data_IF_118393744806
#
_entry.id   IF_118393744806
#
_cell.length_a   1.000
_cell.length_b   1.000
_cell.length_c   1.000
_cell.angle_alpha   90.00
_cell.angle_beta   90.00
_cell.angle_gamma   90.00
#
_symmetry.space_group_name_H-M   'P 1'
#
loop_
_entity.id
_entity.type
_entity.pdbx_description
1 polymer ?
#
# COMPACT_ATOMS: atom_id res chain seq x y z
N UNK A 1 -2.68 -21.81 0.59
CA UNK A 1 -2.73 -21.40 -0.92
C UNK A 1 -3.41 -20.37 -1.19
N UNK A 2 -3.13 -19.66 -0.86
CA UNK A 2 -4.02 -18.13 -1.21
C UNK A 2 -3.75 -17.87 -2.90
N UNK A 3 -4.48 -17.95 -3.86
CA UNK A 3 -4.68 -17.97 -5.48
C UNK A 3 -4.19 -16.51 -6.13
N UNK A 4 -3.30 -16.17 -6.37
CA UNK A 4 -2.55 -15.64 -6.88
C UNK A 4 -3.17 -13.85 -7.24
N UNK A 5 -3.10 -12.98 -6.41
CA UNK A 5 -3.74 -11.49 -7.22
C UNK A 5 -2.63 -11.05 -7.96
N UNK A 6 -2.21 -11.86 -8.91
CA UNK A 6 -1.52 -11.10 -9.88
C UNK A 6 -2.36 -10.46 -10.82
N UNK A 7 -2.86 -9.79 -9.94
CA UNK A 7 -3.88 -8.51 -10.57
C UNK A 7 -2.94 -7.05 -10.79
N UNK A 8 -2.75 -7.57 -12.11
CA UNK A 8 -2.09 -6.28 -12.89
C UNK A 8 -3.41 -5.06 -13.34
N UNK A 9 -3.37 -4.46 -12.48
CA UNK A 9 -4.26 -3.26 -13.17
C UNK A 9 -3.82 -2.18 -13.83
N UNK A 10 -4.00 -2.21 -15.01
CA UNK A 10 -3.90 -1.03 -15.97
C UNK A 10 -4.87 0.30 -16.01
N UNK A 11 -4.48 1.37 -16.02
CA UNK A 11 -5.28 2.50 -15.88
C UNK A 11 -4.80 3.20 -16.61
N UNK A 12 -5.44 3.68 -18.03
CA UNK A 12 -5.19 4.53 -19.14
C UNK A 12 -6.08 5.68 -19.25
N UNK A 13 -5.64 6.73 -19.28
CA UNK A 13 -6.35 7.99 -19.73
C UNK A 13 -6.45 8.37 -20.85
N UNK A 14 -6.86 8.87 -21.82
CA UNK A 14 -6.76 9.27 -23.37
C UNK A 14 -5.89 10.76 -22.95
N UNK A 15 -5.69 11.20 -24.45
CA UNK A 15 -4.77 12.52 -24.47
C UNK A 15 -6.02 13.25 -24.53
N UNK A 16 -7.60 13.19 -24.73
CA UNK A 16 -8.13 13.87 -24.19
C UNK A 16 -8.58 14.75 -22.71
N UNK A 17 -8.92 13.21 -22.09
CA UNK A 17 -8.83 12.97 -20.28
C UNK A 17 -7.80 13.52 -19.88
N UNK A 18 -6.19 13.19 -20.74
CA UNK A 18 -5.56 14.59 -20.12
C UNK A 18 -5.16 16.11 -20.06
N UNK A 19 -5.72 16.16 -21.09
CA UNK A 19 -6.39 17.92 -21.40
C UNK A 19 -6.85 17.94 -20.72
N UNK A 20 -8.20 17.77 -20.39
CA UNK A 20 -9.63 17.97 -19.47
C UNK A 20 -8.95 18.01 -18.04
N UNK A 21 -8.29 17.02 -17.52
CA UNK A 21 -7.77 17.33 -16.04
C UNK A 21 -6.75 18.78 -15.85
N UNK A 22 -7.22 19.46 -14.88
CA UNK A 22 -6.46 20.33 -14.43
C UNK A 22 -4.53 20.22 -14.40
N UNK A 23 -3.94 20.60 -14.08
CA UNK A 23 -2.77 20.48 -13.49
C UNK A 23 -2.55 19.94 -12.21
N UNK A 24 -3.08 20.27 -11.81
CA UNK A 24 -3.15 19.78 -9.85
C UNK A 24 -3.91 18.29 -10.02
N UNK A 25 -4.88 18.15 -10.35
CA UNK A 25 -6.03 17.07 -10.59
C UNK A 25 -4.87 16.18 -11.34
N UNK A 26 -4.33 15.96 -12.16
CA UNK A 26 -3.55 15.41 -12.94
C UNK A 26 -1.97 14.98 -12.23
N UNK A 27 -1.37 15.61 -11.12
CA UNK A 27 -0.84 15.27 -10.40
C UNK A 27 -1.52 14.36 -9.00
N UNK A 28 -2.45 15.14 -8.65
CA UNK A 28 -3.26 14.01 -8.17
C UNK A 28 -3.59 12.57 -8.25
N UNK A 29 -3.74 12.65 -9.60
CA UNK A 29 -4.29 11.26 -10.15
C UNK A 29 -3.10 10.51 -10.46
N UNK A 30 -1.51 10.36 -10.57
CA UNK A 30 -0.62 10.16 -10.69
C UNK A 30 0.11 9.78 -9.47
N UNK A 31 -0.37 10.46 -8.41
CA UNK A 31 0.12 10.29 -6.77
C UNK A 31 -1.03 9.30 -6.54
N UNK A 32 -2.05 9.28 -6.54
CA UNK A 32 -2.67 8.15 -6.51
C UNK A 32 -2.42 6.60 -6.95
N UNK A 33 -1.76 6.66 -8.60
CA UNK A 33 -1.39 5.57 -8.99
C UNK A 33 -0.57 5.34 -8.65
N UNK A 34 0.35 6.02 -8.40
CA UNK A 34 1.85 5.83 -7.37
C UNK A 34 1.80 5.23 -5.73
N UNK A 35 0.93 5.58 -5.12
CA UNK A 35 0.18 4.92 -3.96
C UNK A 35 -0.14 3.82 -4.03
N UNK A 36 -0.95 3.05 -5.26
CA UNK A 36 -1.49 1.73 -5.53
C UNK A 36 0.03 0.96 -5.40
N UNK A 37 0.99 1.15 -6.70
CA UNK A 37 2.03 0.94 -7.11
C UNK A 37 3.11 0.53 -6.13
N UNK A 38 3.10 1.79 -5.02
CA UNK A 38 4.34 1.33 -3.98
C UNK A 38 4.17 0.20 -3.16
N UNK A 39 2.36 0.34 -2.86
CA UNK A 39 2.15 -0.55 -1.78
C UNK A 39 1.72 -2.10 -2.63
N UNK A 40 1.18 -2.39 -3.57
CA UNK A 40 1.32 -3.43 -4.29
C UNK A 40 2.45 -3.75 -4.47
N UNK A 41 3.95 -3.22 -4.76
CA UNK A 41 5.53 -3.42 -4.56
C UNK A 41 5.43 -4.43 -3.29
N UNK A 42 5.20 -3.65 -2.06
CA UNK A 42 5.69 -3.73 -1.02
C UNK A 42 4.93 -5.27 -0.51
N UNK A 43 3.58 -5.16 -1.08
CA UNK A 43 2.97 -6.85 -0.90
C UNK A 43 3.53 -7.79 -1.46
N UNK A 44 4.04 -7.78 -3.15
CA UNK A 44 4.70 -8.64 -3.90
C UNK A 44 5.77 -8.75 -3.37
N UNK A 45 7.15 -8.15 -2.87
CA UNK A 45 7.80 -8.17 -2.10
C UNK A 45 7.93 -9.45 -1.12
N UNK A 46 6.91 -9.21 0.06
CA UNK A 46 6.69 -10.36 0.89
C UNK A 46 6.29 -11.59 0.28
N UNK A 47 5.87 -11.69 -0.57
CA UNK A 47 5.71 -13.39 -0.79
C UNK A 47 7.23 -13.64 -1.97
N UNK A 48 8.30 -13.15 -2.63
CA UNK A 48 9.53 -13.00 -2.78
C UNK A 48 10.50 -14.00 -2.01
N UNK A 49 9.75 -13.24 -0.54
CA UNK A 49 10.64 -13.77 0.71
C UNK A 49 10.23 -15.40 1.02
N UNK A 50 9.36 -15.73 0.71
CA UNK A 50 8.62 -16.92 1.45
C UNK A 50 9.67 -18.06 0.60
N UNK A 51 10.49 -17.64 -0.34
CA UNK A 51 11.42 -18.58 -0.85
C UNK A 51 12.34 -18.61 -0.36
N UNK A 52 12.77 -18.22 0.63
CA UNK A 52 14.03 -18.25 1.39
C UNK A 52 14.51 -19.45 1.90
N UNK A 53 15.67 -20.56 1.85
CA UNK A 53 15.76 -21.42 1.89
C UNK A 53 16.39 -21.23 3.49
N UNK A 54 16.50 -20.32 4.04
CA UNK A 54 17.04 -20.32 5.75
C UNK A 54 15.73 -19.88 6.23
N UNK A 55 15.14 -20.52 7.01
CA UNK A 55 14.48 -20.26 8.10
C UNK A 55 14.09 -18.90 8.90
N UNK A 56 15.50 -18.32 9.29
CA UNK A 56 15.71 -17.51 10.41
C UNK A 56 16.09 -16.38 9.19
N UNK A 57 16.54 -16.05 8.10
CA UNK A 57 16.76 -14.99 7.31
C UNK A 57 15.24 -15.13 6.93
N UNK A 58 14.22 -15.85 6.60
CA UNK A 58 13.13 -15.85 6.38
C UNK A 58 12.01 -14.90 7.20
N UNK A 59 12.27 -15.21 8.27
CA UNK A 59 11.01 -14.90 9.68
C UNK A 59 12.18 -13.27 9.78
N UNK A 60 13.04 -12.84 9.35
CA UNK A 60 13.17 -11.74 9.52
C UNK A 60 13.07 -10.66 8.27
N UNK A 61 13.34 -11.02 7.36
CA UNK A 61 12.79 -10.64 5.91
C UNK A 61 11.50 -9.94 5.62
N UNK A 62 10.86 -11.33 6.37
CA UNK A 62 9.21 -11.19 7.01
C UNK A 62 9.11 -9.79 7.67
N UNK A 63 9.52 -9.82 8.91
CA UNK A 63 8.91 -8.93 9.57
C UNK A 63 9.91 -7.62 9.18
N UNK A 64 11.22 -7.43 8.35
CA UNK A 64 11.17 -6.15 8.49
C UNK A 64 10.40 -5.63 7.11
N UNK A 65 9.70 -6.30 6.17
CA UNK A 65 8.70 -6.17 5.17
C UNK A 65 7.83 -5.81 5.53
N UNK A 66 6.85 -6.58 6.35
CA UNK A 66 5.66 -6.27 7.24
C UNK A 66 6.10 -5.01 7.84
N UNK A 67 6.97 -4.37 8.82
CA UNK A 67 7.09 -3.23 9.45
C UNK A 67 7.00 -1.91 8.29
N UNK A 68 7.86 -1.82 6.97
CA UNK A 68 7.75 -0.93 5.76
C UNK A 68 5.95 -1.30 5.20
N UNK A 69 6.10 -1.99 5.12
CA UNK A 69 4.55 -2.18 4.58
C UNK A 69 3.40 -1.25 5.60
N UNK A 70 3.04 -1.96 7.06
CA UNK A 70 2.85 -0.95 7.82
C UNK A 70 3.09 0.23 8.11
N UNK A 71 4.00 1.21 7.36
CA UNK A 71 4.51 2.18 7.72
C UNK A 71 3.63 2.71 6.06
N UNK A 72 4.01 2.34 5.29
CA UNK A 72 4.04 2.59 3.92
C UNK A 72 2.54 2.74 3.93
N UNK A 73 1.61 1.88 3.77
CA UNK A 73 0.55 2.07 4.27
C UNK A 73 -0.53 3.13 5.22
N UNK A 74 0.37 3.54 6.38
CA UNK A 74 -0.03 4.48 7.07
C UNK A 74 0.17 5.57 6.39
N UNK A 75 0.99 5.89 5.80
CA UNK A 75 1.71 7.08 5.03
C UNK A 75 0.77 7.38 3.78
N UNK A 76 0.47 5.86 3.46
CA UNK A 76 -0.44 6.05 2.08
C UNK A 76 -1.98 6.57 2.40
N UNK A 77 -2.61 6.08 3.57
CA UNK A 77 -3.64 6.69 3.90
C UNK A 77 -4.27 7.98 4.71
N UNK A 78 -2.60 8.44 5.16
CA UNK A 78 -2.94 10.14 5.04
C UNK A 78 -2.32 10.69 4.30
N UNK A 79 -1.79 10.32 3.10
CA UNK A 79 -1.71 10.76 1.86
C UNK A 79 -2.99 11.45 1.31
N UNK A 80 -3.44 9.94 1.06
CA UNK A 80 -5.09 10.09 0.20
C UNK A 80 -5.81 10.92 1.10
N UNK A 81 -6.41 10.73 2.22
CA UNK A 81 -7.17 11.51 2.92
C UNK A 81 -7.10 12.76 3.33
N UNK A 82 -5.74 13.50 3.43
CA UNK A 82 -5.22 14.87 3.70
C UNK A 82 -5.35 15.66 2.60
N UNK A 83 -5.22 14.71 1.58
CA UNK A 83 -4.52 15.77 0.32
C UNK A 83 -5.29 15.04 -0.76
N UNK A 84 -5.02 14.13 -1.29
CA UNK A 84 -5.79 13.50 -2.81
C UNK A 84 -7.22 13.79 -2.93
N UNK A 85 -8.34 12.87 -2.06
CA UNK A 85 -9.60 12.57 -1.65
C UNK A 85 -10.35 13.80 -1.74
N UNK A 86 -10.05 15.07 -1.30
CA UNK A 86 -10.27 16.55 -1.49
C UNK A 86 -10.15 16.45 -3.04
N UNK A 87 -9.19 17.11 -3.72
CA UNK A 87 -8.73 16.75 -5.35
C UNK A 87 -9.74 16.15 -6.17
N UNK A 88 -9.37 15.16 -5.77
CA UNK A 88 -9.79 13.79 -6.49
C UNK A 88 -11.49 13.48 -6.68
N UNK A 89 -11.90 13.88 -4.98
CA UNK A 89 -12.97 12.98 -4.92
C UNK A 89 -14.56 13.79 -5.76
N UNK A 90 -14.27 14.97 -5.82
CA UNK A 90 -14.80 15.54 -7.11
C UNK A 90 -15.37 14.77 -8.63
N UNK A 91 -14.36 14.28 -9.08
CA UNK A 91 -14.44 13.96 -9.87
C UNK A 91 -14.91 12.98 -10.15
N UNK A 92 -14.79 12.24 -9.44
CA UNK A 92 -15.70 10.66 -9.50
C UNK A 92 -17.25 10.81 -8.84
N UNK A 93 -17.86 10.34 -10.13
CA UNK A 93 -19.46 10.61 -9.99
C UNK A 93 -20.24 9.15 -9.16
N UNK A 94 -19.17 8.19 -8.86
CA UNK A 94 -20.13 6.47 -8.09
C UNK A 94 -20.15 7.12 -6.45
N UNK A 95 -21.19 7.28 -6.54
CA UNK A 95 -21.48 8.17 -4.86
C UNK A 95 -21.73 7.08 -4.08
N UNK A 96 -22.09 5.98 -4.19
CA UNK A 96 -21.56 4.46 -3.40
C UNK A 96 -20.19 4.10 -3.05
N UNK A 97 -19.11 4.35 -4.12
CA UNK A 97 -17.66 4.25 -3.60
C UNK A 97 -16.81 5.50 -3.01
N UNK A 98 -17.28 6.62 -2.97
CA UNK A 98 -16.80 7.81 -2.34
C UNK A 98 -17.73 7.72 -0.91
N UNK A 99 -18.72 6.80 -0.82
CA UNK A 99 -19.20 6.64 0.95
C UNK A 99 -18.81 5.33 1.56
N UNK A 100 -18.11 4.64 0.33
CA UNK A 100 -17.38 3.86 1.20
C UNK A 100 -15.87 3.58 1.60
N UNK A 101 -15.19 4.70 0.37
CA UNK A 101 -14.52 5.77 1.22
C UNK A 101 -14.02 6.65 2.31
N UNK A 102 -14.80 6.98 2.40
CA UNK A 102 -15.57 8.11 3.02
C UNK A 102 -15.45 7.53 4.79
N UNK A 103 -16.37 5.94 4.88
CA UNK A 103 -16.37 5.12 6.21
C UNK A 103 -14.95 4.49 6.54
N UNK A 104 -14.36 4.05 5.23
CA UNK A 104 -13.07 3.48 5.27
C UNK A 104 -11.87 4.40 5.86
N UNK A 105 -12.34 5.95 5.81
CA UNK A 105 -11.47 7.10 6.24
C UNK A 105 -12.04 7.28 8.13
N UNK A 106 -13.02 7.27 8.21
CA UNK A 106 -13.47 7.14 9.28
C UNK A 106 -13.21 5.94 9.90
N UNK A 107 -13.16 4.44 9.58
CA UNK A 107 -12.41 3.63 10.35
C UNK A 107 -10.80 3.31 10.90
N UNK A 108 -9.97 4.46 9.50
CA UNK A 108 -9.16 4.45 10.13
C UNK A 108 -8.26 5.76 10.71
N UNK A 109 -9.14 6.47 11.06
CA UNK A 109 -9.47 7.49 11.97
C UNK A 109 -9.64 7.00 13.38
N UNK A 110 -10.71 6.31 13.43
CA UNK A 110 -10.92 5.15 14.85
C UNK A 110 -10.05 3.74 14.87
N UNK A 111 -8.83 3.96 14.48
CA UNK A 111 -7.88 2.82 14.54
C UNK A 111 -7.97 1.89 15.63
N UNK A 112 -8.25 2.69 17.15
CA UNK A 112 -8.05 1.79 18.31
C UNK A 112 -9.36 1.01 18.70
N UNK A 113 -10.60 1.30 17.58
CA UNK A 113 -11.43 0.17 17.91
C UNK A 113 -11.15 -0.86 16.89
N UNK A 114 -10.25 -1.14 15.82
CA UNK A 114 -10.02 -2.37 15.11
C UNK A 114 -8.72 -2.99 15.66
N UNK A 115 -8.82 -4.39 15.57
CA UNK A 115 -7.58 -4.79 15.82
C UNK A 115 -6.62 -4.90 15.23
N UNK A 116 -6.40 -5.04 13.63
CA UNK A 116 -5.30 -4.54 13.06
C UNK A 116 -5.29 -3.23 13.05
N UNK A 117 -5.85 -2.06 12.80
CA UNK A 117 -5.36 -1.18 12.60
C UNK A 117 -4.44 -0.73 13.82
N UNK A 118 -4.86 -1.15 15.18
CA UNK A 118 -4.60 -0.79 16.16
C UNK A 118 -2.61 -1.45 16.55
N UNK A 119 -2.79 -2.29 15.81
CA UNK A 119 -0.94 -3.50 15.68
C UNK A 119 -0.46 -2.65 14.34
N UNK A 120 -1.19 -2.44 13.18
CA UNK A 120 -0.19 -1.02 12.73
C UNK A 120 0.15 -0.16 12.93
N UNK A 121 -0.83 0.74 13.61
CA UNK A 121 -0.59 2.34 14.50
C UNK A 121 0.86 1.66 15.33
N UNK A 122 1.07 0.19 15.99
CA UNK A 122 1.94 0.29 17.30
C UNK A 122 3.37 0.16 16.30
N UNK A 123 3.73 -0.65 15.64
CA UNK A 123 4.43 -0.93 14.63
C UNK A 123 4.86 0.38 13.90
N UNK A 124 4.59 0.77 13.39
CA UNK A 124 4.86 2.36 12.97
C UNK A 124 5.03 3.27 14.04
N UNK A 125 4.47 3.15 15.29
CA UNK A 125 5.18 4.37 16.27
C UNK A 125 6.14 3.68 17.13
N UNK A 126 6.42 2.44 17.13
CA UNK A 126 7.58 2.17 17.86
C UNK A 126 8.78 1.19 17.47
N UNK A 127 8.61 1.11 16.18
CA UNK A 127 9.76 0.38 15.62
C UNK A 127 10.39 1.77 14.90
N UNK A 128 11.56 1.95 14.52
CA UNK A 128 12.14 3.01 14.12
C UNK A 128 12.59 3.19 12.96
N UNK A 129 11.39 2.21 11.82
CA UNK A 129 11.21 2.36 10.64
C UNK A 129 10.23 3.11 10.56
N UNK A 130 10.52 4.20 10.69
CA UNK A 130 9.59 5.73 10.09
C UNK A 130 10.01 6.13 8.54
N UNK A 131 9.41 5.61 7.75
CA UNK A 131 9.41 6.48 6.19
C UNK A 131 8.51 7.62 6.54
N UNK A 132 9.41 8.18 6.26
CA UNK A 132 8.92 10.40 6.25
C UNK A 132 7.91 10.10 5.14
N UNK A 133 7.06 10.94 5.74
CA UNK A 133 5.76 11.58 4.86
C UNK A 133 6.08 12.11 3.60
N UNK A 134 7.69 12.38 3.47
CA UNK A 134 8.32 12.85 2.14
C UNK A 134 8.75 11.87 0.96
N UNK A 135 8.46 10.77 1.25
CA UNK A 135 8.60 9.84 0.23
C UNK A 135 7.67 9.83 -0.30
N UNK A 136 6.06 10.22 -0.21
CA UNK A 136 5.21 10.93 -1.28
C UNK A 136 5.80 12.52 -1.42
N UNK A 137 5.77 12.86 -0.76
CA UNK A 137 5.75 14.64 -0.65
C UNK A 137 7.22 15.07 -1.93
N UNK A 138 7.97 13.99 -2.45
CA UNK A 138 8.90 14.54 -3.45
C UNK A 138 8.29 14.56 -5.35
N UNK A 139 7.88 15.49 -5.54
CA UNK A 139 6.73 15.99 -6.53
C UNK A 139 7.25 15.04 -8.17
N UNK A 140 6.61 14.42 -9.00
CA UNK A 140 7.30 14.26 -10.07
C UNK A 140 8.04 15.58 -10.76
N UNK A 141 9.25 15.64 -10.66
CA UNK A 141 9.52 16.76 -11.22
C UNK A 141 9.76 16.60 -12.68
N UNK A 142 9.82 17.66 -13.84
CA UNK A 142 9.31 18.06 -15.05
C UNK A 142 10.80 16.85 -15.79
N UNK A 143 10.41 16.27 -16.76
CA UNK A 143 11.31 15.89 -17.28
C UNK A 143 10.23 15.21 -18.67
N UNK A 144 11.25 15.36 -19.90
CA UNK A 144 10.54 15.42 -21.25
C UNK A 144 10.12 14.18 -21.49
N UNK A 145 8.37 13.43 -21.35
CA UNK A 145 8.19 12.23 -21.42
C UNK A 145 8.83 11.41 -22.54
N UNK A 146 9.58 10.99 -22.29
CA UNK A 146 10.02 9.24 -22.98
C UNK A 146 9.21 8.50 -23.45
N UNK A 147 8.76 8.29 -24.39
CA UNK A 147 8.03 6.85 -24.45
C UNK A 147 8.44 5.92 -23.92
N UNK A 148 7.94 5.29 -23.07
CA UNK A 148 8.15 4.06 -21.83
C UNK A 148 8.75 4.34 -20.71
N UNK A 149 8.13 4.61 -19.42
CA UNK A 149 8.91 5.15 -18.16
C UNK A 149 8.90 3.59 -17.50
N UNK A 150 10.03 3.04 -17.35
CA UNK A 150 10.31 1.97 -16.79
C UNK A 150 10.89 2.65 -15.16
N UNK A 151 9.90 2.35 -14.35
CA UNK A 151 10.71 2.41 -12.84
C UNK A 151 10.88 1.40 -12.40
N UNK A 152 12.76 1.86 -12.28
CA UNK A 152 13.51 0.42 -12.21
C UNK A 152 14.04 -0.36 -11.09
N UNK A 153 14.33 -1.17 -10.97
CA UNK A 153 14.71 -2.15 -9.67
C UNK A 153 16.41 -2.10 -9.07
N UNK A 154 16.51 -2.11 -7.89
CA UNK A 154 18.11 -1.79 -7.63
C UNK A 154 18.38 -3.23 -7.51
N UNK A 155 19.47 -3.86 -8.13
CA UNK A 155 20.22 -5.09 -7.71
C UNK A 155 21.54 -4.32 -6.87
N UNK A 156 22.24 -4.73 -5.87
CA UNK A 156 23.84 -4.62 -5.10
C UNK A 156 24.22 -6.10 -5.06
N UNK A 157 25.42 -6.17 -4.71
CA UNK A 157 25.92 -7.51 -4.96
C UNK A 157 26.45 -7.97 -3.43
N UNK A 158 26.77 -7.44 -2.64
CA UNK A 158 26.84 -7.10 -1.06
C UNK A 158 26.46 -6.37 -0.33
N UNK A 159 25.28 -7.65 0.77
CA UNK A 159 24.88 -7.14 2.20
C UNK A 159 26.11 -7.41 3.32
N UNK A 160 26.75 -6.78 3.82
CA UNK A 160 27.30 -7.04 5.39
C UNK A 160 26.26 -6.77 5.97
N UNK A 161 25.45 -7.39 6.58
CA UNK A 161 24.74 -7.08 7.79
C UNK A 161 25.01 -7.69 8.83
N UNK A 162 25.65 -6.74 10.30
CA UNK A 162 25.23 -6.79 11.50
C UNK A 162 24.13 -6.33 11.94
N UNK A 163 23.28 -7.15 12.35
CA UNK A 163 21.84 -6.49 12.92
C UNK A 163 21.54 -8.18 14.43
N UNK A 164 21.19 -7.26 15.33
CA UNK A 164 20.56 -7.50 16.55
C UNK A 164 19.29 -8.44 16.20
N UNK A 165 18.76 -9.31 16.28
CA UNK A 165 17.67 -9.97 16.59
C UNK A 165 16.53 -9.58 17.74
N UNK A 166 17.43 -8.85 18.71
CA UNK A 166 16.86 -9.01 20.05
C UNK A 166 15.59 -8.23 20.15
N UNK A 167 15.67 -6.74 19.20
CA UNK A 167 14.67 -6.08 19.12
C UNK A 167 13.10 -6.87 18.37
N UNK A 168 13.07 -7.49 17.32
CA UNK A 168 12.12 -8.24 16.94
C UNK A 168 11.27 -9.07 17.80
N UNK A 169 11.69 -9.71 18.72
CA UNK A 169 11.47 -10.84 20.42
C UNK A 169 10.34 -9.73 20.54
N UNK A 170 10.75 -8.91 20.80
CA UNK A 170 9.74 -7.44 22.11
C UNK A 170 8.54 -6.95 21.25
N UNK A 171 8.79 -7.00 19.45
CA UNK A 171 7.30 -6.54 18.70
C UNK A 171 6.71 -7.93 18.75
N UNK A 172 7.32 -8.93 18.66
CA UNK A 172 6.51 -9.99 18.45
C UNK A 172 5.66 -10.40 19.78
N UNK A 173 6.18 -9.80 20.73
CA UNK A 173 5.40 -10.48 22.10
C UNK A 173 4.34 -9.59 21.69
N UNK A 174 4.39 -8.26 21.96
CA UNK A 174 3.68 -6.97 22.42
C UNK A 174 2.63 -6.95 21.11
N UNK A 175 2.62 -7.54 19.78
CA UNK A 175 1.98 -7.90 18.79
C UNK A 175 0.95 -8.94 18.77
N UNK A 176 1.90 -9.88 19.28
CA UNK A 176 0.72 -11.38 20.02
C UNK A 176 -0.22 -11.09 20.92
N UNK A 177 -0.01 -10.56 22.07
CA UNK A 177 -0.77 -9.26 23.13
C UNK A 177 -2.18 -8.96 22.45
N UNK A 178 -1.48 -8.26 22.03
CA UNK A 178 -2.55 -7.40 20.99
C UNK A 178 -3.37 -7.70 19.90
N UNK A 179 -2.95 -9.41 19.53
CA UNK A 179 -3.99 -9.97 18.25
C UNK A 179 -4.88 -10.87 19.27
N UNK A 180 -5.38 -10.12 19.91
CA UNK A 180 -6.74 -11.09 20.89
C UNK A 180 -7.59 -12.31 19.58
N UNK A 181 -7.99 -11.93 18.71
CA UNK A 181 -8.38 -13.31 17.58
C UNK A 181 -7.66 -14.17 17.19
N UNK A 182 -6.08 -13.91 17.60
CA UNK A 182 -5.31 -15.22 17.53
C UNK A 182 -5.72 -15.89 18.48
N UNK A 183 -6.29 -17.18 18.08
CA UNK A 183 -6.36 -18.24 18.97
C UNK A 183 -5.12 -19.48 19.33
N UNK A 184 -4.51 -19.17 18.35
CA UNK A 184 -2.72 -19.82 18.20
C UNK A 184 -1.75 -18.68 18.01
N UNK A 185 -1.20 -18.61 19.48
CA UNK A 185 -0.31 -17.47 19.13
C UNK A 185 1.51 -18.00 18.56
N UNK A 186 1.34 -19.33 18.07
CA UNK A 186 2.85 -19.76 17.32
C UNK A 186 2.08 -19.47 16.36
N UNK A 187 0.93 -18.62 15.57
CA UNK A 187 1.24 -18.51 14.10
C UNK A 187 0.96 -17.10 13.93
N UNK A 188 1.66 -15.88 14.97
CA UNK A 188 1.55 -14.77 14.88
C UNK A 188 1.62 -14.16 13.95
N UNK A 189 2.86 -14.64 12.93
CA UNK A 189 3.97 -13.91 11.92
C UNK A 189 2.69 -14.55 10.90
N UNK A 190 2.23 -15.88 10.41
CA UNK A 190 0.81 -16.11 9.83
C UNK A 190 -0.10 -15.23 9.72
N UNK A 191 -0.59 -14.64 11.01
CA UNK A 191 -1.74 -13.98 11.27
C UNK A 191 -1.70 -12.69 11.35
N UNK A 192 -0.74 -12.01 11.26
CA UNK A 192 0.03 -10.37 10.97
C UNK A 192 0.15 -10.42 9.14
N UNK A 193 0.77 -11.43 8.74
CA UNK A 193 0.43 -11.67 7.19
C UNK A 193 -0.42 -11.44 6.90
N UNK A 194 -1.42 -12.48 7.03
CA UNK A 194 -3.06 -12.19 6.54
C UNK A 194 -3.74 -10.81 6.63
N UNK A 195 -3.23 -10.27 7.96
CA UNK A 195 -4.23 -9.21 8.19
C UNK A 195 -4.00 -8.29 7.81
N UNK A 196 -2.57 -7.73 8.00
CA UNK A 196 -1.84 -6.29 7.36
C UNK A 196 -1.91 -6.57 5.78
N UNK A 197 -1.86 -7.61 4.95
CA UNK A 197 -1.85 -7.90 3.91
C UNK A 197 -2.89 -7.24 3.10
N UNK A 198 -3.95 -8.18 3.71
CA UNK A 198 -5.70 -8.12 3.44
C UNK A 198 -6.09 -6.35 3.71
N UNK A 199 -5.53 -5.69 4.77
CA UNK A 199 -6.04 -4.76 5.00
C UNK A 199 -5.30 -3.61 3.52
N UNK A 200 -3.97 -3.31 3.43
CA UNK A 200 -3.50 -2.86 2.19
C UNK A 200 -4.13 -3.10 1.12
N UNK A 201 -4.88 -4.15 0.80
CA UNK A 201 -4.76 -4.95 -0.30
C UNK A 201 -6.45 -4.53 -0.65
N UNK A 202 -6.92 -4.14 0.78
CA UNK A 202 -8.36 -3.72 0.07
C UNK A 202 -8.65 -2.61 0.14
N UNK A 203 -7.18 -1.65 1.11
CA UNK A 203 -7.27 -0.26 0.70
C UNK A 203 -6.88 -0.07 -0.90
N UNK A 204 -6.14 -0.86 -1.66
CA UNK A 204 -5.59 -0.76 -2.83
C UNK A 204 -6.92 -0.51 -4.22
N UNK A 205 -7.54 -2.08 -3.52
CA UNK A 205 -8.88 -2.39 -4.00
C UNK A 205 -9.57 -0.75 -4.21
N UNK A 206 -10.04 -0.18 -2.79
CA UNK A 206 -10.90 0.94 -3.24
C UNK A 206 -10.15 2.10 -4.13
N UNK A 207 -8.76 2.34 -4.05
CA UNK A 207 -8.15 3.13 -4.64
C UNK A 207 -7.86 3.10 -6.27
N UNK A 208 -7.88 1.57 -6.64
CA UNK A 208 -8.09 1.37 -7.64
C UNK A 208 -9.28 1.14 -8.49
N UNK A 209 -10.53 1.21 -7.90
CA UNK A 209 -12.17 1.28 -8.14
C UNK A 209 -12.34 2.74 -8.76
N UNK A 210 -11.68 4.04 -7.22
CA UNK A 210 -11.77 4.74 -7.28
C UNK A 210 -11.19 6.24 -8.66
N UNK A 211 -9.47 5.27 -9.04
CA UNK A 211 -9.06 5.70 -9.97
C UNK A 211 -9.96 4.85 -11.29
N UNK A 212 -10.16 3.78 -11.70
CA UNK A 212 -11.32 3.51 -12.36
C UNK A 212 -11.96 3.98 -13.00
N UNK A 213 -13.11 5.04 -11.85
CA UNK A 213 -14.16 6.11 -12.00
C UNK A 213 -13.80 6.82 -12.71
N UNK A 214 -12.81 7.96 -11.80
CA UNK A 214 -12.36 9.20 -12.89
C UNK A 214 -12.13 8.56 -13.96
N UNK A 215 -10.77 7.57 -14.37
CA UNK A 215 -10.62 7.42 -15.84
C UNK A 215 -12.03 7.16 -16.84
N UNK A 216 -12.77 6.41 -16.32
CA UNK A 216 -13.96 5.90 -17.11
C UNK A 216 -14.91 7.75 -17.72
N UNK A 217 -14.86 8.51 -16.66
CA UNK A 217 -15.47 9.82 -17.27
C UNK A 217 -14.32 10.85 -18.44
N UNK A 218 -13.39 10.48 -18.15
CA UNK A 218 -12.61 11.33 -19.21
C UNK A 218 -11.83 10.25 -20.51
N UNK A 219 -13.00 9.23 -20.64
CA UNK A 219 -12.80 8.21 -21.40
C UNK A 219 -11.78 7.60 -21.79
N UNK A 220 -10.98 7.11 -20.35
CA UNK A 220 -10.22 6.16 -20.68
C UNK A 220 -9.99 4.89 -20.66
N UNK A 221 -10.15 3.49 -19.63
CA UNK A 221 -9.92 2.33 -19.40
C UNK A 221 -9.28 1.83 -18.46
N UNK A 222 -10.14 1.35 -17.51
CA UNK A 222 -9.08 0.35 -16.69
C UNK A 222 -9.58 -1.43 -17.26
N UNK A 223 -8.45 -1.98 -17.44
CA UNK A 223 -8.53 -3.60 -17.39
C UNK A 223 -7.51 -4.12 -16.47
N UNK A 224 -8.54 -4.60 -15.96
CA UNK A 224 -7.83 -6.16 -15.31
C UNK A 224 -7.75 -7.18 -16.12
N UNK A 225 -7.02 -8.24 -14.95
CA UNK A 225 -7.00 -9.67 -15.91
C UNK A 225 -7.79 -10.18 -16.03
N UNK A 226 -8.75 -10.41 -15.11
CA UNK A 226 -10.27 -10.78 -15.47
C UNK A 226 -11.23 -10.20 -16.47
N UNK A 227 -10.90 -9.13 -16.71
CA UNK A 227 -11.59 -8.19 -18.00
C UNK A 227 -11.17 -8.65 -19.31
N UNK A 228 -10.35 -9.72 -19.65
CA UNK A 228 -9.83 -10.22 -20.70
C UNK A 228 -10.40 -11.63 -20.96
#
# INVERSE_FOLDING_TARGET
>A
MIEEPDTHIEIYLTKQGQNDLSKHEMISFLQLLRIINALRFQMSLLRHTMDEGNRLFRLRAQVEIYTILASSFTEAVKEFYNHLFKILGPLSDEKVLKDTLTGYGIKTKNYKSDEVLQIIDYIRNNFSFHMSSQLFANFIIEGDAKEDMLIGIARSEKIIDQCYLKAYDALIFQVTEMAKSLTDKSKIIEWLFDNILREADYFCELLEKFGGSIVKKYGGKRLAKNDI
#
